data_IF_825211503174
#
_entry.id   IF_825211503174
#
_cell.length_a   1.000
_cell.length_b   1.000
_cell.length_c   1.000
_cell.angle_alpha   90.00
_cell.angle_beta   90.00
_cell.angle_gamma   90.00
#
_symmetry.space_group_name_H-M   'P 1'
#
loop_
_entity.id
_entity.type
_entity.pdbx_description
1 polymer ?
#
# COMPACT_ATOMS: atom_id res chain seq x y z
N UNK A 1 -27.13 -5.44 -15.38
CA UNK A 1 -27.09 -4.53 -16.40
C UNK A 1 -26.19 -4.91 -17.26
N UNK A 2 -26.81 -4.71 -18.81
CA UNK A 2 -25.53 -4.89 -19.62
C UNK A 2 -24.36 -4.01 -20.16
N UNK A 3 -23.16 -4.82 -20.07
CA UNK A 3 -22.21 -3.66 -20.37
C UNK A 3 -22.50 -2.79 -21.13
N UNK A 4 -23.09 -3.23 -22.51
CA UNK A 4 -23.07 -1.67 -23.63
C UNK A 4 -23.68 -0.50 -22.91
N UNK A 5 -25.09 -0.91 -21.91
CA UNK A 5 -25.72 0.18 -20.93
C UNK A 5 -24.70 0.54 -19.99
N UNK A 6 -23.93 0.42 -19.63
CA UNK A 6 -22.90 0.66 -18.72
C UNK A 6 -22.04 1.81 -19.29
N UNK A 7 -21.29 1.19 -20.49
CA UNK A 7 -20.36 2.65 -21.35
C UNK A 7 -21.46 3.37 -21.60
N UNK A 8 -22.27 3.09 -21.70
CA UNK A 8 -23.15 4.64 -22.39
C UNK A 8 -23.65 5.15 -21.30
N UNK A 9 -23.72 4.67 -19.81
CA UNK A 9 -23.70 5.45 -19.13
C UNK A 9 -22.31 6.82 -18.30
N UNK A 10 -21.92 5.50 -18.22
CA UNK A 10 -20.27 5.97 -18.07
C UNK A 10 -19.90 7.24 -19.46
N UNK A 11 -19.83 7.18 -20.29
CA UNK A 11 -19.64 8.03 -21.79
C UNK A 11 -20.53 9.55 -21.43
N UNK A 12 -22.08 9.41 -21.08
CA UNK A 12 -22.70 10.41 -21.13
C UNK A 12 -21.98 11.42 -19.47
N UNK A 13 -21.67 10.62 -18.14
CA UNK A 13 -21.44 11.13 -16.90
C UNK A 13 -20.08 12.07 -17.87
N UNK A 14 -18.90 11.51 -18.40
CA UNK A 14 -17.99 12.39 -19.30
C UNK A 14 -18.09 13.41 -19.49
N UNK A 15 -18.94 13.23 -20.84
CA UNK A 15 -19.90 14.17 -21.83
C UNK A 15 -20.51 15.46 -20.83
N UNK A 16 -21.30 15.25 -19.71
CA UNK A 16 -21.79 16.56 -18.87
C UNK A 16 -20.50 16.53 -17.63
N UNK A 17 -19.41 16.16 -17.66
CA UNK A 17 -18.23 16.75 -16.50
C UNK A 17 -18.85 15.95 -15.47
N UNK A 18 -19.30 14.75 -15.06
CA UNK A 18 -19.99 14.48 -14.03
C UNK A 18 -19.20 12.63 -13.57
N UNK A 19 -18.45 12.44 -14.18
CA UNK A 19 -17.62 11.26 -14.15
C UNK A 19 -16.48 11.56 -13.12
N UNK A 20 -16.89 10.67 -12.08
CA UNK A 20 -15.99 10.54 -10.38
C UNK A 20 -15.25 9.03 -10.65
N UNK A 21 -13.86 8.95 -10.66
CA UNK A 21 -13.48 7.67 -10.65
C UNK A 21 -12.64 7.60 -8.95
N UNK A 22 -12.98 6.27 -8.27
CA UNK A 22 -12.52 5.87 -7.53
C UNK A 22 -11.80 5.09 -7.12
N UNK A 23 -10.50 5.63 -7.21
CA UNK A 23 -9.02 4.77 -7.41
C UNK A 23 -8.64 3.94 -5.82
N UNK A 24 -8.76 2.59 -5.76
CA UNK A 24 -8.21 2.19 -4.52
C UNK A 24 -6.54 1.61 -4.75
N UNK A 25 -6.15 1.00 -3.42
CA UNK A 25 -4.86 0.63 -3.44
C UNK A 25 -4.49 -0.51 -4.17
N UNK A 26 -4.99 -1.19 -5.06
CA UNK A 26 -5.16 -2.53 -6.08
C UNK A 26 -4.57 -1.68 -7.12
N UNK A 27 -4.94 -0.55 -7.62
CA UNK A 27 -4.48 0.15 -8.69
C UNK A 27 -2.48 0.36 -8.65
N UNK A 28 -2.41 1.13 -7.32
CA UNK A 28 -0.78 0.88 -7.47
C UNK A 28 -0.01 -0.17 -6.72
N UNK A 29 -0.79 -1.29 -7.03
CA UNK A 29 -0.11 -2.54 -6.75
C UNK A 29 0.68 -2.68 -8.48
N UNK A 30 -0.58 -2.58 -9.07
CA UNK A 30 0.28 -3.19 -10.85
C UNK A 30 1.42 -2.01 -11.43
N UNK A 31 1.63 -0.40 -10.43
CA UNK A 31 3.03 0.19 -10.80
C UNK A 31 3.70 -0.67 -10.00
N UNK A 32 3.76 -1.54 -9.29
CA UNK A 32 5.06 -2.43 -8.69
C UNK A 32 5.29 -1.54 -6.99
N UNK A 33 4.08 -1.36 -6.60
CA UNK A 33 3.96 -0.23 -6.13
C UNK A 33 3.84 -1.11 -4.38
N UNK A 34 4.90 -0.77 -3.30
CA UNK A 34 4.82 -1.72 -2.00
C UNK A 34 2.88 -1.98 -1.74
N UNK A 35 2.80 -2.92 -1.00
CA UNK A 35 1.46 -2.62 -0.36
C UNK A 35 1.61 -2.33 1.13
N UNK A 36 0.30 -2.21 1.60
CA UNK A 36 0.35 -1.37 3.35
C UNK A 36 1.20 -2.51 4.18
N UNK A 37 1.08 -3.40 3.95
CA UNK A 37 1.80 -4.38 4.54
C UNK A 37 3.22 -4.47 4.48
N UNK A 38 3.86 -4.25 3.30
CA UNK A 38 4.98 -4.44 2.74
C UNK A 38 5.61 -2.97 3.41
N UNK A 39 5.16 -2.24 3.48
CA UNK A 39 5.02 -0.56 3.97
C UNK A 39 5.52 -1.26 5.80
N UNK A 40 4.39 -1.93 6.47
CA UNK A 40 4.51 -1.89 7.64
C UNK A 40 5.90 -2.56 8.38
N UNK A 41 5.62 -3.86 7.27
CA UNK A 41 7.09 -4.67 7.37
C UNK A 41 8.20 -3.81 7.38
N UNK A 42 8.55 -3.38 6.81
CA UNK A 42 9.58 -2.13 6.78
C UNK A 42 9.94 -1.57 8.20
N UNK A 43 8.74 -0.94 8.34
CA UNK A 43 8.77 -0.06 10.03
C UNK A 43 8.88 -1.06 10.96
N UNK A 44 8.90 -2.42 10.86
CA UNK A 44 8.95 -3.73 11.76
C UNK A 44 10.24 -3.74 11.82
N UNK A 45 10.81 -4.31 10.74
CA UNK A 45 12.52 -4.55 10.44
C UNK A 45 13.04 -3.48 11.13
N UNK A 46 13.03 -2.44 10.92
CA UNK A 46 13.89 -0.84 11.21
C UNK A 46 13.76 -0.89 13.17
N UNK A 47 12.77 -1.05 13.48
CA UNK A 47 12.62 -1.08 15.21
C UNK A 47 12.61 -2.27 15.77
N UNK A 48 13.29 -3.63 14.65
CA UNK A 48 13.11 -5.09 15.79
C UNK A 48 12.15 -5.37 15.87
N UNK A 49 10.74 -5.04 15.14
CA UNK A 49 9.54 -5.19 16.70
C UNK A 49 9.10 -7.15 15.81
N UNK A 50 8.69 -7.82 17.46
CA UNK A 50 8.80 -8.95 17.02
C UNK A 50 9.28 -9.87 15.94
N UNK A 51 10.52 -10.16 16.74
CA UNK A 51 11.74 -11.24 15.91
C UNK A 51 10.82 -12.67 16.98
N UNK A 52 10.59 -13.75 16.28
CA UNK A 52 10.57 -15.27 16.67
C UNK A 52 11.67 -15.47 17.67
N UNK A 53 11.24 -15.54 18.49
CA UNK A 53 12.07 -16.38 20.03
C UNK A 53 12.76 -17.88 19.19
N UNK A 54 12.46 -18.31 18.49
CA UNK A 54 12.69 -19.60 17.47
C UNK A 54 13.66 -19.66 16.81
N UNK A 55 13.65 -18.71 15.55
CA UNK A 55 14.20 -18.81 14.74
C UNK A 55 15.24 -17.42 14.38
N UNK A 56 14.69 -16.46 15.54
CA UNK A 56 15.62 -14.95 15.26
C UNK A 56 15.68 -14.70 13.32
N UNK A 57 14.24 -15.22 13.04
CA UNK A 57 14.09 -14.44 11.29
C UNK A 57 13.20 -13.90 11.22
N UNK A 58 12.91 -13.10 10.47
CA UNK A 58 11.66 -12.38 9.85
C UNK A 58 11.08 -12.64 8.55
N UNK A 59 11.57 -12.70 7.68
CA UNK A 59 11.79 -12.55 6.09
C UNK A 59 11.50 -14.38 5.61
N UNK A 60 12.05 -15.39 6.52
CA UNK A 60 12.01 -16.71 6.11
C UNK A 60 10.90 -17.26 6.76
N UNK A 61 10.43 -18.37 6.17
CA UNK A 61 9.17 -18.80 6.84
C UNK A 61 9.75 -19.88 7.62
N UNK A 62 9.22 -20.01 9.03
CA UNK A 62 9.74 -20.99 9.79
C UNK A 62 9.01 -22.40 9.56
N UNK A 63 10.61 -23.33 9.07
CA UNK A 63 10.24 -24.28 9.24
C UNK A 63 9.11 -25.38 9.89
N UNK A 64 9.54 -24.54 11.19
CA UNK A 64 8.88 -25.64 12.22
C UNK A 64 7.33 -25.07 12.43
N UNK A 65 7.02 -25.83 12.97
CA UNK A 65 5.27 -25.83 13.17
C UNK A 65 4.52 -25.04 13.74
N UNK A 66 5.29 -25.26 14.84
CA UNK A 66 5.56 -23.90 16.13
C UNK A 66 5.61 -22.42 15.72
N UNK A 67 6.43 -22.00 14.98
CA UNK A 67 6.28 -20.85 13.75
C UNK A 67 5.84 -19.97 12.71
N UNK A 68 4.45 -21.23 12.84
CA UNK A 68 3.56 -20.63 11.59
C UNK A 68 3.07 -19.42 11.48
N UNK A 69 2.83 -19.01 12.67
CA UNK A 69 2.62 -17.64 12.84
C UNK A 69 2.77 -16.20 13.58
N UNK A 70 4.73 -16.33 13.46
CA UNK A 70 5.77 -15.66 13.59
C UNK A 70 6.13 -14.41 12.61
N UNK A 71 5.17 -14.65 11.25
CA UNK A 71 5.37 -13.59 10.65
C UNK A 71 3.85 -12.80 10.03
N UNK A 72 2.83 -13.34 11.18
CA UNK A 72 1.47 -12.80 10.72
C UNK A 72 1.09 -11.43 11.68
N UNK A 73 1.12 -10.39 11.48
CA UNK A 73 0.63 -8.83 12.19
C UNK A 73 -0.56 -9.35 12.77
N UNK A 74 -1.05 -9.24 13.54
CA UNK A 74 -2.58 -8.97 13.64
C UNK A 74 -3.20 -7.39 12.97
N UNK A 75 -4.63 -7.11 12.66
CA UNK A 75 -4.81 -5.54 12.22
C UNK A 75 -4.52 -4.71 13.11
N UNK A 76 -3.96 -4.97 14.48
CA UNK A 76 -4.14 -4.01 15.19
C UNK A 76 -2.86 -3.19 15.46
N UNK A 77 -1.76 -4.52 15.03
CA UNK A 77 -0.19 -4.11 15.12
C UNK A 77 -0.59 -3.74 13.81
N UNK A 78 -0.56 -4.18 12.38
CA UNK A 78 -0.09 -3.34 11.29
C UNK A 78 -0.64 -1.58 11.96
N UNK A 79 -1.68 -1.31 12.55
CA UNK A 79 -2.02 0.02 12.87
C UNK A 79 -0.85 0.67 13.61
N UNK A 80 -0.60 0.13 14.46
CA UNK A 80 0.44 0.60 15.65
C UNK A 80 1.87 0.39 15.21
N UNK A 81 2.67 -0.57 14.58
CA UNK A 81 3.73 -0.27 14.13
C UNK A 81 4.21 1.11 13.71
N UNK A 82 3.62 1.41 12.22
CA UNK A 82 3.74 3.39 11.88
C UNK A 82 4.23 3.71 13.16
N UNK A 83 2.96 3.89 14.16
CA UNK A 83 3.05 4.93 14.84
C UNK A 83 4.28 4.81 16.09
N UNK A 84 4.69 3.40 16.41
CA UNK A 84 5.60 3.49 17.32
C UNK A 84 7.28 3.83 16.60
N UNK A 85 7.38 3.41 15.36
CA UNK A 85 8.26 4.05 14.31
C UNK A 85 8.40 5.52 14.54
N UNK A 86 6.97 6.19 14.27
CA UNK A 86 6.82 7.61 14.26
C UNK A 86 7.65 8.18 15.88
N UNK A 87 7.04 7.94 16.71
CA UNK A 87 6.93 7.93 18.08
C UNK A 87 8.54 7.94 18.63
N UNK A 88 9.50 6.93 18.01
CA UNK A 88 10.83 6.71 18.48
C UNK A 88 11.26 7.35 17.38
N UNK A 89 11.16 8.04 16.48
CA UNK A 89 11.57 8.82 15.44
C UNK A 89 12.47 9.69 16.35
N UNK A 90 13.52 10.08 16.38
CA UNK A 90 14.26 11.58 16.77
C UNK A 90 15.15 12.46 16.23
N UNK A 91 14.95 12.01 14.94
CA UNK A 91 14.99 12.81 13.87
C UNK A 91 14.79 14.05 13.66
N UNK A 92 14.96 15.21 13.54
CA UNK A 92 14.58 16.61 12.90
C UNK A 92 12.85 16.40 12.03
N UNK A 93 12.03 16.99 12.64
CA UNK A 93 11.01 16.51 11.95
C UNK A 93 10.32 14.92 11.41
N UNK A 94 10.82 14.51 12.69
CA UNK A 94 10.14 12.82 11.70
C UNK A 94 11.04 12.40 10.29
N UNK A 95 12.35 13.00 9.94
CA UNK A 95 12.54 12.88 8.91
C UNK A 95 12.49 11.49 8.41
N UNK A 96 13.39 10.16 9.10
CA UNK A 96 13.17 9.15 9.07
C UNK A 96 12.05 8.49 8.54
N UNK A 97 11.05 8.39 9.33
CA UNK A 97 9.55 8.27 9.34
C UNK A 97 9.23 8.49 7.75
N UNK A 98 9.02 9.73 7.11
CA UNK A 98 9.01 10.33 5.89
C UNK A 98 9.43 9.96 4.61
N UNK A 99 11.58 9.42 4.99
CA UNK A 99 11.92 9.23 4.27
C UNK A 99 11.89 7.87 4.16
N UNK A 100 11.65 6.62 4.98
CA UNK A 100 11.46 5.69 4.76
C UNK A 100 10.07 5.11 4.16
N UNK A 101 9.04 5.99 4.06
CA UNK A 101 8.30 6.10 3.48
C UNK A 101 8.67 6.17 1.61
N UNK A 102 9.32 7.34 1.34
CA UNK A 102 9.45 7.70 0.39
C UNK A 102 10.50 7.20 -0.35
N UNK A 103 10.99 6.51 0.30
CA UNK A 103 12.20 5.19 -0.25
C UNK A 103 11.19 3.91 -0.87
N UNK A 104 10.52 4.00 0.21
CA UNK A 104 9.76 2.89 -0.28
C UNK A 104 8.48 2.60 -1.60
N UNK A 105 7.99 4.09 -1.42
CA UNK A 105 7.22 4.38 -2.61
C UNK A 105 7.93 4.37 -3.78
N UNK A 106 9.22 4.99 -3.71
CA UNK A 106 9.94 5.35 -4.82
C UNK A 106 10.63 4.29 -5.81
N UNK A 107 11.31 3.39 -4.78
CA UNK A 107 11.96 2.38 -5.74
C UNK A 107 11.53 1.62 -6.49
N UNK A 108 9.76 1.69 -7.00
CA UNK A 108 9.61 0.45 -7.56
C UNK A 108 8.44 1.02 -8.52
N UNK A 109 8.06 2.37 -8.47
CA UNK A 109 7.13 3.00 -9.22
C UNK A 109 7.40 2.73 -10.69
N UNK A 110 6.20 1.88 -11.55
CA UNK A 110 5.99 1.57 -12.58
C UNK A 110 4.87 2.85 -13.50
N UNK A 111 4.46 2.96 -14.15
CA UNK A 111 3.29 3.36 -15.02
C UNK A 111 2.43 1.99 -15.12
N UNK A 112 1.14 1.89 -14.98
CA UNK A 112 0.02 1.07 -15.67
C UNK A 112 -0.63 1.30 -16.44
N UNK A 113 -1.42 -0.02 -17.57
CA UNK A 113 -2.35 0.69 -18.41
C UNK A 113 -3.36 0.84 -17.32
N UNK A 114 -3.36 0.84 -16.23
CA UNK A 114 -4.92 1.23 -15.90
C UNK A 114 -5.01 2.71 -15.40
N UNK A 115 -3.69 3.42 -14.89
CA UNK A 115 -3.64 4.70 -15.01
C UNK A 115 -3.82 5.44 -15.91
N UNK A 116 -3.42 4.97 -17.42
CA UNK A 116 -3.68 5.54 -19.06
C UNK A 116 -5.21 5.29 -19.40
N UNK A 117 -6.12 4.51 -18.90
CA UNK A 117 -7.25 4.35 -18.88
C UNK A 117 -8.30 5.40 -18.20
N UNK A 118 -7.46 5.65 -16.88
CA UNK A 118 -8.10 6.85 -16.02
C UNK A 118 -8.14 7.88 -16.49
N UNK A 119 -6.76 8.31 -16.95
CA UNK A 119 -6.25 9.33 -17.77
C UNK A 119 -6.94 9.91 -19.05
N UNK A 120 -6.90 9.05 -19.87
CA UNK A 120 -8.33 8.94 -21.09
C UNK A 120 -9.50 9.48 -20.62
N UNK A 121 -10.04 8.61 -19.71
CA UNK A 121 -11.60 8.86 -19.49
C UNK A 121 -11.71 9.95 -18.82
N UNK A 122 -10.68 11.66 -18.67
CA UNK A 122 -11.12 12.58 -18.70
C UNK A 122 -11.69 13.20 -17.33
N UNK A 123 -11.56 12.32 -16.35
CA UNK A 123 -12.65 12.19 -14.96
C UNK A 123 -12.95 13.93 -14.49
N UNK A 124 -13.99 14.27 -14.07
CA UNK A 124 -14.17 15.39 -13.19
C UNK A 124 -13.68 15.67 -12.07
N UNK A 125 -13.56 14.09 -10.92
CA UNK A 125 -12.75 14.09 -10.05
C UNK A 125 -12.06 12.72 -10.05
N UNK A 126 -10.74 12.25 -9.45
CA UNK A 126 -10.54 11.19 -9.07
C UNK A 126 -9.75 11.13 -7.23
N UNK A 127 -10.64 9.88 -6.76
CA UNK A 127 -10.99 9.64 -5.64
C UNK A 127 -10.02 8.81 -5.18
#
# INVERSE_FOLDING_TARGET
>A
MDWIESVKKIRKAQENNQLVVFVGAGVSKNSDLPTWWELVKRFADEIDYKRCTFCNKREEKCQEEECKECYEYTQDEYLRIPEYYYQNDESEGHFDYFKLIQDTLQSHKRSNPIDDVIFDLLPHHII
#
